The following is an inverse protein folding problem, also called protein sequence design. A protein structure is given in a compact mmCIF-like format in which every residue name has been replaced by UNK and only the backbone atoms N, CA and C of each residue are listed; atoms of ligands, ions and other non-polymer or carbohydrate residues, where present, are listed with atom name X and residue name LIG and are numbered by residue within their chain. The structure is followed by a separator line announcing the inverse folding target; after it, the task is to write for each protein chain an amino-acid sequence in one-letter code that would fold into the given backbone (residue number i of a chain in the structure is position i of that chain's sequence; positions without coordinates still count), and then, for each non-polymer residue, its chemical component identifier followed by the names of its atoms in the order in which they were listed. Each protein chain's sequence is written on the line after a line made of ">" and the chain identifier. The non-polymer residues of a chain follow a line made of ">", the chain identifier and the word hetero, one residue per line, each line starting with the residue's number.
data_IF_807240047777
#
_entry.id   IF_807240047777
#
_cell.length_a   1.000
_cell.length_b   1.000
_cell.length_c   1.000
_cell.angle_alpha   90.00
_cell.angle_beta   90.00
_cell.angle_gamma   90.00
#
_symmetry.space_group_name_H-M   'P 1'
#
loop_
_entity.id
_entity.type
_entity.pdbx_description
1 polymer ?
#
# COMPACT_ATOMS: atom_id res chain seq x y z
N UNK A 1 16.32 -90.55 19.42
CA UNK A 1 16.22 -90.22 20.91
C UNK A 1 15.70 -88.70 21.60
N UNK A 2 15.14 -89.05 22.59
CA UNK A 2 13.96 -87.81 22.93
C UNK A 2 15.16 -87.16 23.76
N UNK A 3 15.34 -85.47 23.83
CA UNK A 3 15.84 -85.14 24.84
C UNK A 3 14.90 -83.40 24.06
N UNK A 4 13.80 -83.04 25.55
CA UNK A 4 13.93 -81.87 25.84
C UNK A 4 15.17 -80.69 26.81
N UNK A 5 15.14 -79.04 26.02
CA UNK A 5 15.50 -78.80 27.15
C UNK A 5 15.60 -77.07 26.74
N UNK A 6 14.69 -76.21 27.17
CA UNK A 6 14.83 -74.70 28.23
C UNK A 6 14.33 -73.66 26.94
N UNK A 7 13.93 -72.90 27.32
CA UNK A 7 13.62 -71.64 27.17
C UNK A 7 14.49 -70.35 27.57
N UNK A 8 14.89 -69.05 26.92
CA UNK A 8 15.42 -68.48 27.35
C UNK A 8 14.53 -67.27 26.69
N UNK A 9 14.06 -66.58 27.95
CA UNK A 9 13.07 -64.96 27.14
C UNK A 9 14.41 -64.11 27.56
N UNK A 10 14.90 -63.47 26.37
CA UNK A 10 15.76 -62.52 26.63
C UNK A 10 14.97 -61.14 26.43
N UNK A 11 14.38 -60.41 27.76
CA UNK A 11 13.75 -58.99 27.63
C UNK A 11 15.59 -58.09 27.58
N UNK A 12 15.21 -56.90 26.30
CA UNK A 12 16.08 -56.33 26.36
C UNK A 12 15.45 -54.75 25.96
N UNK A 13 15.62 -53.95 26.82
CA UNK A 13 15.17 -52.43 26.76
C UNK A 13 15.06 -51.82 25.56
N UNK A 14 13.58 -51.20 25.21
CA UNK A 14 13.65 -49.96 24.54
C UNK A 14 14.06 -49.17 25.53
N UNK A 15 14.74 -48.33 25.15
CA UNK A 15 14.90 -46.77 25.91
C UNK A 15 14.54 -45.65 24.78
N UNK A 16 13.38 -45.48 25.57
CA UNK A 16 12.12 -44.18 24.75
C UNK A 16 12.78 -42.78 24.98
N UNK A 17 13.73 -42.05 24.42
CA UNK A 17 14.46 -40.88 24.27
C UNK A 17 13.06 -39.38 24.54
N UNK A 18 12.91 -38.74 25.37
CA UNK A 18 11.84 -37.86 25.95
C UNK A 18 11.98 -37.36 24.70
N UNK A 19 10.60 -36.86 24.04
CA UNK A 19 10.72 -35.52 23.05
C UNK A 19 11.34 -34.70 23.43
N UNK A 20 12.18 -33.75 23.16
CA UNK A 20 12.37 -32.42 23.68
C UNK A 20 11.38 -31.23 23.04
N UNK A 21 10.04 -30.73 24.07
CA UNK A 21 9.46 -29.50 24.40
C UNK A 21 10.23 -29.01 23.72
N UNK A 22 10.05 -28.21 22.49
CA UNK A 22 10.76 -26.85 22.06
C UNK A 22 9.78 -25.94 22.83
N UNK A 23 10.36 -25.02 23.51
CA UNK A 23 9.70 -23.71 24.15
C UNK A 23 9.16 -22.99 22.73
N UNK A 24 7.30 -22.92 23.28
CA UNK A 24 6.79 -21.82 22.62
C UNK A 24 7.37 -20.47 22.36
N UNK A 25 8.64 -20.15 21.13
CA UNK A 25 9.07 -19.03 21.27
C UNK A 25 8.32 -17.90 20.70
N UNK A 26 8.04 -17.36 21.39
CA UNK A 26 7.13 -16.04 21.23
C UNK A 26 7.07 -15.18 19.82
N UNK A 27 6.55 -14.79 19.16
CA UNK A 27 6.69 -14.39 17.94
C UNK A 27 8.29 -13.03 18.25
N UNK A 28 8.82 -12.90 17.59
CA UNK A 28 9.77 -11.60 18.06
C UNK A 28 8.68 -10.53 16.91
N UNK A 29 8.43 -9.26 17.23
CA UNK A 29 7.46 -8.37 16.49
C UNK A 29 8.62 -7.56 15.38
N UNK A 30 8.51 -8.15 14.31
CA UNK A 30 9.49 -7.86 12.86
C UNK A 30 8.77 -5.74 12.94
N UNK A 31 9.97 -5.22 13.32
CA UNK A 31 10.07 -4.14 12.97
C UNK A 31 8.68 -3.57 11.99
N UNK A 32 7.75 -3.19 12.08
CA UNK A 32 7.27 -2.56 10.70
C UNK A 32 7.92 -1.55 10.23
N UNK A 33 8.15 -1.50 8.80
CA UNK A 33 8.61 -0.22 7.80
C UNK A 33 8.47 0.96 8.25
N UNK A 34 9.28 1.64 8.58
CA UNK A 34 9.09 3.11 9.43
C UNK A 34 8.75 3.96 7.78
N UNK A 35 7.68 4.47 8.12
CA UNK A 35 6.99 5.29 6.75
C UNK A 35 8.02 6.52 6.71
N UNK A 36 8.37 6.98 5.53
CA UNK A 36 9.49 7.14 4.94
C UNK A 36 9.24 9.11 5.42
N UNK A 37 9.67 9.93 6.03
CA UNK A 37 9.78 11.32 5.75
C UNK A 37 9.78 12.00 4.46
N UNK A 38 8.75 12.87 4.60
CA UNK A 38 8.46 13.71 3.21
C UNK A 38 9.83 14.95 3.28
N UNK A 39 9.82 15.19 2.24
CA UNK A 39 8.85 15.49 0.82
C UNK A 39 8.10 14.22 0.58
N UNK A 40 6.99 14.49 -0.49
CA UNK A 40 6.35 13.16 -0.75
C UNK A 40 5.79 13.12 -2.31
N UNK A 41 5.69 15.07 -2.48
CA UNK A 41 5.23 15.32 -3.70
C UNK A 41 6.96 16.22 -4.20
N UNK A 42 7.30 15.62 -5.37
CA UNK A 42 8.49 16.45 -5.89
C UNK A 42 8.25 17.69 -6.78
N UNK A 43 7.45 17.81 -7.67
CA UNK A 43 6.66 18.86 -8.18
C UNK A 43 5.28 18.79 -8.44
N UNK A 44 4.45 19.43 -8.78
CA UNK A 44 3.28 19.92 -9.24
C UNK A 44 3.86 20.44 -11.11
N UNK A 45 2.47 19.92 -11.57
CA UNK A 45 2.82 20.96 -13.09
C UNK A 45 1.52 21.24 -13.56
N UNK A 46 0.91 22.23 -13.75
CA UNK A 46 -0.66 23.05 -14.52
C UNK A 46 -0.22 22.06 -15.77
N UNK A 47 -1.01 22.03 -16.56
CA UNK A 47 -1.39 21.27 -18.07
C UNK A 47 -2.10 21.27 -18.97
N UNK A 48 -2.56 21.56 -19.92
CA UNK A 48 -3.62 21.25 -20.65
C UNK A 48 -4.43 19.63 -21.18
N UNK A 49 -5.23 19.17 -21.25
CA UNK A 49 -5.86 17.82 -21.41
C UNK A 49 -6.88 18.12 -22.33
N UNK A 50 -7.44 17.24 -23.20
CA UNK A 50 -8.32 17.44 -23.85
C UNK A 50 -9.14 18.68 -24.04
N UNK A 51 -8.59 20.04 -24.43
CA UNK A 51 -9.18 20.85 -24.02
C UNK A 51 -9.40 21.59 -22.46
N UNK A 52 -9.33 20.88 -21.51
CA UNK A 52 -9.30 21.51 -20.34
C UNK A 52 -8.49 21.29 -19.37
N UNK A 53 -8.23 21.89 -17.55
CA UNK A 53 -7.00 22.07 -17.62
C UNK A 53 -6.64 20.70 -16.67
N UNK A 54 -5.28 20.42 -16.31
CA UNK A 54 -4.94 19.11 -15.56
C UNK A 54 -3.67 19.54 -14.78
N UNK A 55 -4.11 19.48 -13.25
CA UNK A 55 -2.97 19.57 -12.35
C UNK A 55 -1.85 18.06 -12.36
N UNK A 56 -1.00 17.84 -12.91
CA UNK A 56 0.02 16.59 -12.72
C UNK A 56 0.93 17.14 -11.53
N UNK A 57 0.73 15.90 -10.59
CA UNK A 57 1.33 15.88 -9.36
C UNK A 57 2.15 14.77 -9.57
N UNK A 58 3.32 14.75 -8.91
CA UNK A 58 4.67 13.88 -9.24
C UNK A 58 4.81 13.28 -7.92
N UNK A 59 4.98 12.09 -7.05
CA UNK A 59 5.13 11.90 -5.96
C UNK A 59 6.36 11.18 -6.31
N UNK A 60 7.66 11.78 -4.94
CA UNK A 60 8.85 11.53 -5.34
C UNK A 60 8.45 10.05 -4.74
N UNK A 61 9.84 9.26 -4.56
CA UNK A 61 9.87 7.53 -3.74
C UNK A 61 9.53 7.30 -2.58
N UNK A 62 9.37 8.39 -1.62
CA UNK A 62 9.15 8.48 -0.29
C UNK A 62 7.24 8.65 -0.15
N UNK A 63 7.14 9.33 -0.71
CA UNK A 63 5.32 9.39 -1.53
C UNK A 63 5.15 8.30 -1.73
N UNK A 64 5.47 7.63 -2.87
CA UNK A 64 5.25 6.39 -3.32
C UNK A 64 5.03 5.26 -2.42
N UNK A 65 5.78 4.91 -1.35
CA UNK A 65 6.38 4.04 -0.45
C UNK A 65 4.99 4.22 1.03
N UNK A 66 4.57 5.95 1.30
CA UNK A 66 4.18 6.27 1.87
C UNK A 66 2.48 5.97 1.48
N UNK A 67 1.85 5.90 0.23
CA UNK A 67 1.04 6.00 -0.54
C UNK A 67 0.51 4.60 -0.30
N UNK A 68 -0.42 4.04 -0.90
CA UNK A 68 -1.13 2.52 -1.26
C UNK A 68 -2.28 2.42 -0.20
N UNK A 69 -2.75 1.12 -0.49
CA UNK A 69 -3.66 0.58 0.38
C UNK A 69 -4.01 0.40 1.81
N UNK A 70 -2.62 -0.11 2.22
CA UNK A 70 -1.80 0.13 3.50
C UNK A 70 -0.72 1.23 4.21
N UNK A 71 -1.45 2.80 3.83
CA UNK A 71 -1.28 3.56 4.21
C UNK A 71 -1.31 3.86 5.63
N UNK A 72 -0.53 4.13 6.43
CA UNK A 72 -0.61 4.11 7.49
C UNK A 72 -0.53 5.52 8.17
N UNK A 73 -0.25 6.72 7.37
CA UNK A 73 -0.08 8.07 7.37
C UNK A 73 -1.98 8.21 6.23
N UNK A 74 -2.14 9.63 6.77
CA UNK A 74 -2.95 10.15 5.86
C UNK A 74 -2.80 10.85 4.67
N UNK A 75 -2.87 10.98 3.74
CA UNK A 75 -2.17 12.02 2.64
C UNK A 75 -2.37 13.55 3.00
N UNK A 76 -3.05 13.76 3.94
CA UNK A 76 -2.80 15.38 4.73
C UNK A 76 -1.48 16.09 4.34
N UNK A 77 -0.33 15.68 4.69
CA UNK A 77 1.17 15.76 4.14
C UNK A 77 1.08 16.29 2.65
N UNK A 78 0.67 15.25 2.63
CA UNK A 78 1.65 14.98 0.81
C UNK A 78 0.61 16.27 0.06
N UNK A 79 -0.79 16.46 0.37
CA UNK A 79 -1.58 17.44 0.22
C UNK A 79 -1.23 18.99 0.62
N UNK A 80 -1.06 19.20 1.56
CA UNK A 80 -0.35 20.57 2.17
C UNK A 80 0.78 20.81 1.31
N UNK A 81 2.07 19.58 0.77
CA UNK A 81 2.87 20.12 -0.50
C UNK A 81 2.33 20.38 -1.49
N UNK A 82 1.42 19.74 -2.30
CA UNK A 82 0.58 20.06 -3.61
C UNK A 82 0.06 21.75 -3.25
N UNK A 83 -0.92 22.11 -2.27
CA UNK A 83 -1.11 23.50 -2.22
C UNK A 83 0.12 23.95 -2.16
N UNK A 84 1.30 24.37 -1.62
CA UNK A 84 2.09 24.67 -1.31
C UNK A 84 3.10 24.78 -2.83
N UNK A 85 2.95 23.66 -3.69
CA UNK A 85 3.32 24.19 -5.07
C UNK A 85 2.50 24.56 -5.70
N UNK A 86 1.47 24.06 -6.05
CA UNK A 86 0.26 25.00 -6.64
C UNK A 86 -0.87 25.55 -5.57
N UNK A 87 -0.82 26.73 -5.32
CA UNK A 87 -1.79 27.05 -4.28
C UNK A 87 -3.52 27.49 -4.52
N UNK A 88 -3.25 27.60 -6.29
CA UNK A 88 -4.76 27.72 -6.76
C UNK A 88 -5.71 26.03 -6.76
N UNK A 89 -5.10 25.07 -6.52
CA UNK A 89 -4.94 24.04 -6.73
C UNK A 89 -6.64 23.31 -5.81
N UNK A 90 -6.72 24.12 -4.59
CA UNK A 90 -7.91 24.06 -3.42
C UNK A 90 -9.62 24.54 -3.96
N UNK A 91 -9.55 23.72 -5.47
CA UNK A 91 -10.82 23.79 -6.07
C UNK A 91 -11.78 22.47 -5.28
N UNK A 92 -13.26 22.72 -5.54
CA UNK A 92 -14.56 21.77 -5.03
C UNK A 92 -13.78 20.29 -6.40
N UNK A 93 -13.50 19.30 -5.18
CA UNK A 93 -13.16 17.94 -5.70
C UNK A 93 -11.72 17.92 -5.95
N UNK A 94 -10.88 18.60 -6.03
CA UNK A 94 -9.33 18.70 -6.33
C UNK A 94 -8.57 17.32 -4.99
N UNK A 95 -8.81 18.00 -3.90
CA UNK A 95 -8.63 17.19 -2.51
C UNK A 95 -8.73 15.36 -2.90
N UNK A 96 -10.07 15.64 -3.09
CA UNK A 96 -11.18 14.15 -2.85
C UNK A 96 -10.41 13.13 -3.75
N UNK A 97 -9.95 13.83 -5.31
CA UNK A 97 -9.30 13.24 -6.43
C UNK A 97 -8.16 13.07 -5.67
N UNK A 98 -7.03 13.78 -5.11
CA UNK A 98 -5.95 13.73 -4.72
C UNK A 98 -5.81 12.14 -3.54
N UNK A 99 -6.89 12.49 -2.80
CA UNK A 99 -6.52 11.44 -1.56
C UNK A 99 -7.19 10.27 -2.19
N UNK A 100 -8.07 9.72 -3.65
CA UNK A 100 -8.42 8.60 -3.84
C UNK A 100 -6.66 8.35 -4.72
N UNK A 101 -6.44 9.04 -5.41
CA UNK A 101 -4.59 8.71 -5.79
C UNK A 101 -3.94 8.38 -4.77
N UNK A 102 -3.77 9.06 -3.64
CA UNK A 102 -3.11 8.86 -2.38
C UNK A 102 -3.23 7.26 -1.96
N UNK A 103 -4.15 6.33 -2.26
CA UNK A 103 -4.72 5.29 -1.49
C UNK A 103 -4.68 4.60 -2.60
N UNK A 104 -5.18 4.67 -4.10
CA UNK A 104 -5.43 3.74 -4.85
C UNK A 104 -4.60 3.55 -5.71
N UNK A 105 -3.62 4.70 -6.16
CA UNK A 105 -2.96 4.64 -7.71
C UNK A 105 -2.10 3.95 -8.04
N UNK A 106 -1.25 3.52 -6.66
CA UNK A 106 0.02 2.89 -7.02
C UNK A 106 -0.82 1.35 -6.98
N UNK A 107 -2.10 0.94 -6.30
CA UNK A 107 -2.56 -0.21 -6.54
C UNK A 107 -3.01 -0.42 -7.62
N UNK A 108 -3.98 0.26 -8.02
CA UNK A 108 -4.65 0.04 -9.74
C UNK A 108 -3.67 0.32 -10.80
N UNK A 109 -2.59 0.90 -10.30
CA UNK A 109 -1.62 1.16 -11.76
C UNK A 109 -0.25 1.69 -11.11
N UNK A 110 0.50 1.14 -10.84
CA UNK A 110 2.30 0.88 -9.95
C UNK A 110 2.61 1.61 -10.98
N UNK A 111 3.65 2.49 -10.15
CA UNK A 111 4.46 3.90 -10.88
C UNK A 111 4.26 4.49 -12.35
N UNK A 112 2.76 4.96 -12.30
CA UNK A 112 2.16 5.80 -13.18
C UNK A 112 3.47 7.12 -12.97
N UNK A 113 3.62 7.81 -13.99
CA UNK A 113 4.01 9.32 -13.72
C UNK A 113 3.92 10.47 -13.13
N UNK A 114 2.60 10.68 -13.07
CA UNK A 114 1.86 12.10 -12.25
C UNK A 114 0.58 11.17 -11.78
N UNK A 115 0.47 11.42 -10.97
CA UNK A 115 -1.33 11.99 -10.53
C UNK A 115 -2.22 13.07 -10.78
N UNK A 116 -3.21 12.93 -11.89
CA UNK A 116 -3.64 13.82 -12.38
C UNK A 116 -4.94 14.60 -11.79
N UNK A 117 -5.10 15.64 -11.55
CA UNK A 117 -6.14 15.96 -10.43
C UNK A 117 -6.87 17.36 -11.54
N UNK A 118 -7.86 17.07 -12.14
CA UNK A 118 -8.88 18.17 -12.75
C UNK A 118 -10.03 18.81 -11.95
N UNK A 119 -10.05 20.34 -12.28
CA UNK A 119 -11.20 21.00 -11.17
C UNK A 119 -12.53 20.85 -12.41
N UNK A 120 -12.24 20.18 -13.62
CA UNK A 120 -13.85 20.63 -14.47
C UNK A 120 -14.11 18.78 -14.27
N UNK A 121 -13.40 18.09 -13.29
CA UNK A 121 -14.62 16.86 -12.97
C UNK A 121 -15.71 16.84 -11.84
N UNK A 122 -16.72 16.41 -12.06
CA UNK A 122 -17.85 16.36 -11.25
C UNK A 122 -17.09 16.39 -10.00
N UNK A 123 -17.93 16.78 -8.63
CA UNK A 123 -17.16 16.63 -7.27
C UNK A 123 -18.88 15.60 -7.24
N UNK A 124 -18.01 14.49 -6.54
CA UNK A 124 -18.63 13.31 -6.25
C UNK A 124 -18.85 13.10 -4.61
N UNK A 125 -19.78 11.66 -4.18
CA UNK A 125 -19.08 11.08 -2.95
C UNK A 125 -17.83 10.18 -3.15
N UNK A 126 -16.60 9.82 -2.22
CA UNK A 126 -16.09 9.00 -2.48
C UNK A 126 -16.54 7.62 -2.82
N UNK A 127 -17.73 7.20 -2.52
CA UNK A 127 -17.58 5.88 -3.21
C UNK A 127 -17.56 5.76 -4.64
N UNK A 128 -18.27 6.68 -5.14
CA UNK A 128 -18.49 7.38 -6.88
C UNK A 128 -16.82 7.28 -7.42
N UNK A 129 -16.24 8.09 -6.27
CA UNK A 129 -14.76 8.41 -6.92
C UNK A 129 -13.95 7.34 -7.03
N UNK A 130 -13.87 6.10 -5.81
CA UNK A 130 -13.08 5.19 -6.40
C UNK A 130 -13.48 4.24 -7.65
N UNK A 131 -15.12 4.48 -7.46
CA UNK A 131 -15.81 3.58 -8.33
C UNK A 131 -15.59 4.39 -9.86
N UNK A 132 -15.20 5.36 -10.61
CA UNK A 132 -14.72 5.97 -11.10
C UNK A 132 -13.29 5.57 -11.39
N UNK A 133 -12.48 5.40 -10.71
CA UNK A 133 -10.90 5.25 -11.01
C UNK A 133 -10.20 6.55 -10.52
N UNK A 134 -10.77 7.28 -9.72
CA UNK A 134 -10.47 8.53 -9.08
C UNK A 134 -10.19 9.77 -9.95
N UNK A 135 -11.25 9.49 -11.13
CA UNK A 135 -11.37 10.42 -12.61
C UNK A 135 -12.46 10.24 -12.74
N UNK A 136 -13.55 10.63 -12.30
CA UNK A 136 -14.99 10.98 -12.20
C UNK A 136 -15.23 11.45 -13.47
N UNK A 137 -16.43 11.29 -14.66
CA UNK A 137 -16.34 11.72 -15.73
C UNK A 137 -15.32 11.90 -16.94
N UNK A 138 -15.89 12.38 -17.99
CA UNK A 138 -14.62 13.07 -19.32
C UNK A 138 -13.63 11.96 -19.29
N UNK A 139 -12.59 12.55 -19.91
CA UNK A 139 -11.72 11.40 -20.62
C UNK A 139 -10.77 11.61 -19.56
N UNK A 140 -9.95 10.17 -19.84
CA UNK A 140 -8.23 10.06 -18.46
C UNK A 140 -7.31 10.35 -19.12
N UNK A 141 -6.75 11.15 -18.46
CA UNK A 141 -5.36 11.68 -19.15
C UNK A 141 -4.23 10.97 -18.78
N UNK A 142 -4.10 10.13 -19.88
CA UNK A 142 -2.74 8.82 -19.60
C UNK A 142 -1.82 9.21 -19.41
N UNK A 143 -0.92 8.44 -17.96
CA UNK A 143 0.60 8.25 -17.77
C UNK A 143 0.23 7.50 -16.31
#
# INVERSE_FOLDING_TARGET
>A
MRSLRFAVLAAAALTLAPPSAADPTEPVPQPVPAVPAPPYVDHTRWTQWDGATSLRVYPTPAGRRASGLGATQSGDEAWSEVLNLAPDADTPGMRAQFMCHWYFAEAGAPGKTSWNLEPWRPVVDDNQMVRARCNPGGTEEPF
#
